data_IF_635246819146
#
_entry.id   IF_635246819146
#
_cell.length_a   1.000
_cell.length_b   1.000
_cell.length_c   1.000
_cell.angle_alpha   90.00
_cell.angle_beta   90.00
_cell.angle_gamma   90.00
#
_symmetry.space_group_name_H-M   'P 1'
#
loop_
_entity.id
_entity.type
_entity.pdbx_description
1 polymer ?
#
# COMPACT_ATOMS: atom_id res chain seq x y z
N UNK A 1 -8.86 -82.80 61.12
CA UNK A 1 -8.25 -84.26 60.27
C UNK A 1 -7.28 -84.06 59.53
N UNK A 2 -6.36 -85.18 59.47
CA UNK A 2 -5.18 -85.74 59.33
C UNK A 2 -3.66 -84.93 59.29
N UNK A 3 -2.69 -85.40 60.42
CA UNK A 3 -2.49 -86.05 60.62
C UNK A 3 -1.50 -87.06 59.21
N UNK A 4 -0.18 -86.72 58.44
CA UNK A 4 0.87 -87.63 59.29
C UNK A 4 2.52 -86.58 58.23
N UNK A 5 3.31 -86.41 58.90
CA UNK A 5 4.78 -86.99 59.40
C UNK A 5 5.59 -87.34 57.84
N UNK A 6 6.44 -86.81 57.91
CA UNK A 6 8.24 -87.45 58.36
C UNK A 6 9.29 -86.72 58.43
N UNK A 7 9.72 -85.79 59.14
CA UNK A 7 10.90 -86.46 59.71
C UNK A 7 12.33 -86.44 58.59
N UNK A 8 13.12 -85.88 58.21
CA UNK A 8 14.27 -85.71 59.91
C UNK A 8 15.67 -85.18 58.86
N UNK A 9 16.22 -84.68 59.64
CA UNK A 9 18.44 -83.68 59.92
C UNK A 9 18.09 -82.48 59.31
N UNK A 10 17.99 -82.13 60.40
CA UNK A 10 19.71 -81.65 61.38
C UNK A 10 20.92 -81.53 60.23
N UNK A 11 20.95 -79.95 60.28
CA UNK A 11 22.56 -79.33 60.31
C UNK A 11 21.76 -77.90 60.85
N UNK A 12 22.60 -77.72 62.11
CA UNK A 12 22.53 -75.71 62.08
C UNK A 12 24.50 -76.02 61.52
N UNK A 13 24.46 -74.45 61.11
CA UNK A 13 25.60 -74.01 60.69
C UNK A 13 25.89 -73.33 59.43
N UNK A 14 25.33 -72.02 59.12
CA UNK A 14 25.67 -71.27 58.14
C UNK A 14 24.86 -71.13 57.24
N UNK A 15 23.57 -70.37 57.59
CA UNK A 15 21.80 -69.57 57.00
C UNK A 15 22.12 -68.22 57.24
N UNK A 16 23.15 -67.80 58.12
CA UNK A 16 22.97 -66.12 58.43
C UNK A 16 23.81 -65.20 57.26
N UNK A 17 24.13 -66.28 56.22
CA UNK A 17 25.16 -65.36 55.34
C UNK A 17 24.37 -65.25 53.88
N UNK A 18 23.44 -65.91 53.53
CA UNK A 18 22.85 -65.69 52.50
C UNK A 18 21.16 -65.16 52.68
N UNK A 19 20.58 -65.02 54.12
CA UNK A 19 19.62 -63.97 54.69
C UNK A 19 20.08 -62.56 54.74
N UNK A 20 21.31 -62.25 54.98
CA UNK A 20 22.05 -61.05 55.05
C UNK A 20 22.58 -60.54 53.61
N UNK A 21 22.53 -61.24 52.60
CA UNK A 21 23.03 -60.72 51.37
C UNK A 21 22.14 -60.98 50.62
N UNK A 22 20.88 -61.21 51.27
CA UNK A 22 19.40 -61.54 50.08
C UNK A 22 18.84 -59.89 51.01
N UNK A 23 19.06 -59.98 52.32
CA UNK A 23 18.12 -58.48 52.96
C UNK A 23 19.28 -57.54 52.54
N UNK A 24 20.39 -57.09 52.47
CA UNK A 24 21.18 -56.60 51.77
C UNK A 24 20.64 -55.45 50.54
N UNK A 25 21.19 -56.34 49.58
CA UNK A 25 19.67 -56.66 47.73
C UNK A 25 18.32 -55.87 48.23
N UNK A 26 17.15 -56.23 48.88
CA UNK A 26 16.14 -55.66 49.02
C UNK A 26 16.50 -54.61 49.59
N UNK A 27 17.32 -54.19 50.41
CA UNK A 27 17.59 -52.55 50.73
C UNK A 27 17.71 -51.90 49.98
N UNK A 28 18.92 -52.16 48.95
CA UNK A 28 19.64 -51.56 47.65
C UNK A 28 18.24 -51.27 46.49
N UNK A 29 17.73 -52.40 46.56
CA UNK A 29 16.40 -51.85 45.60
C UNK A 29 15.43 -51.45 45.77
N UNK A 30 14.68 -51.32 47.47
CA UNK A 30 13.99 -50.53 47.82
C UNK A 30 14.45 -49.16 47.86
N UNK A 31 16.23 -49.08 48.23
CA UNK A 31 16.44 -47.45 47.92
C UNK A 31 16.36 -47.23 46.61
N UNK A 32 16.94 -47.58 45.59
CA UNK A 32 16.60 -47.50 43.81
C UNK A 32 15.34 -47.16 43.95
N UNK A 33 13.97 -47.83 44.16
CA UNK A 33 12.77 -47.77 43.97
C UNK A 33 12.17 -46.16 44.45
N UNK A 34 13.14 -45.93 45.38
CA UNK A 34 12.90 -44.37 45.86
C UNK A 34 13.09 -43.52 45.34
N UNK A 35 14.70 -43.13 44.76
CA UNK A 35 15.19 -42.33 44.27
C UNK A 35 14.67 -42.61 42.91
N UNK A 36 14.00 -43.75 42.00
CA UNK A 36 13.05 -43.71 40.74
C UNK A 36 11.68 -42.69 40.79
N UNK A 37 10.94 -42.97 42.37
CA UNK A 37 9.74 -42.55 42.45
C UNK A 37 9.91 -40.94 43.25
N UNK A 38 11.38 -40.51 43.31
CA UNK A 38 11.65 -39.07 43.65
C UNK A 38 11.93 -38.66 42.22
N UNK A 39 12.33 -39.23 41.30
CA UNK A 39 12.67 -38.68 39.83
C UNK A 39 11.21 -38.51 38.95
N UNK A 40 10.90 -39.67 39.44
CA UNK A 40 9.47 -39.45 38.23
C UNK A 40 8.85 -38.17 38.93
N UNK A 41 8.84 -38.21 40.37
CA UNK A 41 7.83 -37.05 40.69
C UNK A 41 8.59 -35.70 40.55
N UNK A 42 9.63 -35.86 40.50
CA UNK A 42 10.37 -34.28 40.14
C UNK A 42 9.86 -34.23 38.34
N UNK A 43 9.50 -34.89 37.91
CA UNK A 43 9.67 -35.47 36.51
C UNK A 43 8.08 -34.91 35.80
N UNK A 44 6.94 -35.43 36.93
CA UNK A 44 5.48 -34.99 37.13
C UNK A 44 5.38 -33.69 37.25
N UNK A 45 5.91 -32.85 37.99
CA UNK A 45 6.39 -31.46 38.17
C UNK A 45 6.57 -30.65 36.76
N UNK A 46 7.65 -30.90 36.52
CA UNK A 46 8.23 -30.45 35.49
C UNK A 46 7.21 -30.70 33.73
N UNK A 47 6.68 -31.69 33.95
CA UNK A 47 5.73 -31.76 33.02
C UNK A 47 4.69 -30.95 32.55
N UNK A 48 3.56 -30.55 34.69
CA UNK A 48 2.51 -29.81 34.67
C UNK A 48 3.02 -28.72 34.43
N UNK A 49 4.29 -28.19 34.61
CA UNK A 49 4.79 -26.71 34.53
C UNK A 49 4.55 -26.30 32.82
N UNK A 50 5.80 -27.22 31.86
CA UNK A 50 5.16 -27.35 30.50
C UNK A 50 4.22 -27.12 30.09
N UNK A 51 3.46 -28.23 30.29
CA UNK A 51 2.34 -28.51 29.87
C UNK A 51 1.38 -26.84 30.42
N UNK A 52 1.30 -26.43 31.44
CA UNK A 52 1.08 -24.76 31.86
C UNK A 52 1.50 -23.91 30.97
N UNK A 53 2.41 -23.95 30.81
CA UNK A 53 3.03 -22.87 29.57
C UNK A 53 2.48 -22.90 28.02
N UNK A 54 2.96 -24.29 27.75
CA UNK A 54 2.36 -24.66 26.56
C UNK A 54 0.68 -23.75 26.56
N UNK A 55 -0.37 -24.02 27.55
CA UNK A 55 -1.51 -24.00 27.27
C UNK A 55 -1.82 -22.49 27.06
N UNK A 56 -0.55 -21.56 27.85
CA UNK A 56 -0.73 -20.08 28.25
C UNK A 56 -0.26 -19.45 26.85
N UNK A 57 0.71 -20.26 26.07
CA UNK A 57 1.63 -19.66 24.83
C UNK A 57 0.40 -19.87 23.54
N UNK A 58 -0.29 -21.17 23.50
CA UNK A 58 -1.81 -21.37 22.99
C UNK A 58 -2.44 -20.88 23.05
N UNK A 59 -3.11 -20.13 24.43
CA UNK A 59 -3.66 -18.93 24.20
C UNK A 59 -3.62 -17.68 23.86
N UNK A 60 -2.75 -17.44 24.31
CA UNK A 60 -1.92 -15.78 23.58
C UNK A 60 -1.78 -16.42 22.12
N UNK A 61 -1.53 -17.31 21.64
CA UNK A 61 -1.63 -17.38 19.51
C UNK A 61 -2.75 -16.99 19.36
N UNK A 62 -3.63 -17.75 19.94
CA UNK A 62 -4.94 -17.80 19.40
C UNK A 62 -5.71 -16.24 19.55
N UNK A 63 -5.33 -15.57 20.37
CA UNK A 63 -5.65 -14.56 20.43
C UNK A 63 -5.34 -13.38 19.77
N UNK A 64 -3.92 -13.65 19.27
CA UNK A 64 -3.16 -12.64 18.59
C UNK A 64 -4.21 -13.01 17.22
N UNK A 65 -4.16 -14.62 16.70
CA UNK A 65 -4.77 -14.84 15.35
C UNK A 65 -6.29 -14.18 15.47
N UNK A 66 -7.02 -13.71 16.44
CA UNK A 66 -8.47 -13.31 16.16
C UNK A 66 -8.11 -12.08 15.92
N UNK A 67 -6.98 -10.99 16.80
CA UNK A 67 -7.31 -10.05 16.51
C UNK A 67 -6.65 -9.61 14.71
N UNK A 68 -5.52 -10.29 14.65
CA UNK A 68 -5.30 -10.40 13.05
C UNK A 68 -6.26 -10.73 11.89
N UNK A 69 -7.17 -12.05 12.06
CA UNK A 69 -8.69 -12.11 11.42
C UNK A 69 -9.42 -10.90 11.18
N UNK A 70 -9.83 -10.31 12.41
CA UNK A 70 -10.32 -9.13 12.70
C UNK A 70 -9.87 -7.86 11.92
N UNK A 71 -8.42 -7.69 11.60
CA UNK A 71 -8.11 -6.50 11.10
C UNK A 71 -7.88 -6.88 9.90
N UNK A 72 -7.74 -8.16 9.28
CA UNK A 72 -7.73 -8.77 8.22
C UNK A 72 -8.71 -8.29 7.27
N UNK A 73 -10.03 -9.08 8.15
CA UNK A 73 -11.69 -8.32 7.15
C UNK A 73 -12.33 -7.28 7.67
N UNK A 74 -11.65 -6.17 8.48
CA UNK A 74 -11.72 -4.71 8.24
C UNK A 74 -11.23 -4.58 6.89
N UNK A 75 -9.51 -4.56 6.68
CA UNK A 75 -9.06 -4.22 5.47
C UNK A 75 -9.88 -4.93 4.43
N UNK A 76 -10.00 -5.91 3.79
CA UNK A 76 -10.59 -6.48 2.95
C UNK A 76 -12.07 -6.00 2.77
N UNK A 77 -12.93 -5.39 3.77
CA UNK A 77 -14.09 -4.62 3.43
C UNK A 77 -14.01 -3.28 2.90
N UNK A 78 -12.67 -2.05 3.20
CA UNK A 78 -12.34 -1.92 2.96
C UNK A 78 -11.74 -1.10 1.60
N UNK A 79 -10.71 -2.23 1.13
CA UNK A 79 -10.52 -2.49 -0.34
C UNK A 79 -12.03 -2.86 -1.22
N UNK A 80 -12.84 -3.91 -1.02
CA UNK A 80 -13.82 -3.80 -1.51
C UNK A 80 -14.56 -2.45 -1.67
N UNK A 81 -15.00 -1.42 -0.92
CA UNK A 81 -15.10 -0.43 -0.74
C UNK A 81 -14.98 0.42 -2.04
N UNK A 82 -13.69 0.41 -1.77
CA UNK A 82 -12.46 1.70 -2.47
C UNK A 82 -12.76 0.57 -4.25
N UNK A 83 -12.81 -0.72 -4.19
CA UNK A 83 -12.67 -1.20 -5.40
C UNK A 83 -14.31 -0.82 -6.21
N UNK A 84 -15.31 -0.63 -5.58
CA UNK A 84 -16.52 -0.33 -6.24
C UNK A 84 -16.71 1.11 -6.13
N UNK A 85 -15.95 2.28 -6.17
CA UNK A 85 -15.72 3.04 -6.23
C UNK A 85 -14.79 3.84 -7.41
N UNK A 86 -13.83 2.69 -7.29
CA UNK A 86 -13.01 2.91 -8.87
C UNK A 86 -14.16 2.13 -10.03
N UNK A 87 -14.31 1.13 -9.79
CA UNK A 87 -15.71 0.92 -11.10
C UNK A 87 -16.26 1.63 -11.45
N UNK A 88 -17.21 2.29 -10.29
CA UNK A 88 -18.51 3.59 -10.67
C UNK A 88 -17.41 4.60 -11.93
N UNK A 89 -15.87 5.03 -10.72
CA UNK A 89 -15.25 6.08 -11.53
C UNK A 89 -15.30 5.30 -13.02
N UNK A 90 -14.38 4.41 -12.75
CA UNK A 90 -14.13 3.82 -14.34
C UNK A 90 -15.40 3.94 -15.41
N UNK A 91 -16.48 3.43 -14.93
CA UNK A 91 -17.43 4.02 -15.89
C UNK A 91 -18.13 4.91 -16.22
N UNK A 92 -17.88 5.87 -15.86
CA UNK A 92 -17.91 7.75 -15.98
C UNK A 92 -16.90 7.81 -16.79
N UNK A 93 -15.57 7.74 -16.34
CA UNK A 93 -14.30 7.69 -17.73
C UNK A 93 -14.92 7.53 -19.06
N UNK A 94 -15.23 6.17 -19.35
CA UNK A 94 -15.43 5.23 -20.16
C UNK A 94 -17.01 6.03 -21.54
N UNK A 95 -18.08 6.78 -20.20
CA UNK A 95 -18.78 7.47 -21.29
C UNK A 95 -18.04 8.92 -21.24
N UNK A 96 -17.44 9.72 -20.58
CA UNK A 96 -16.68 10.44 -20.84
C UNK A 96 -16.38 10.76 -21.74
N UNK A 97 -14.93 9.62 -22.38
CA UNK A 97 -14.30 9.49 -23.48
C UNK A 97 -15.41 8.77 -25.15
N UNK A 98 -16.10 8.22 -24.45
CA UNK A 98 -17.48 7.83 -25.90
C UNK A 98 -17.81 9.49 -26.02
N UNK A 99 -18.09 10.51 -25.27
CA UNK A 99 -18.88 11.30 -25.87
C UNK A 99 -17.95 12.19 -26.53
N UNK A 100 -16.55 12.57 -26.03
CA UNK A 100 -15.12 13.07 -26.42
C UNK A 100 -15.02 12.38 -27.94
N UNK A 101 -14.97 11.09 -27.96
CA UNK A 101 -14.93 10.71 -29.52
C UNK A 101 -16.07 10.99 -30.33
N UNK A 102 -17.12 10.98 -29.86
CA UNK A 102 -18.43 11.73 -30.74
C UNK A 102 -18.23 12.74 -31.26
N UNK A 103 -18.42 13.70 -30.36
CA UNK A 103 -18.48 15.03 -30.53
C UNK A 103 -17.37 15.78 -31.31
N UNK A 104 -16.07 14.97 -31.10
CA UNK A 104 -14.71 14.95 -32.19
C UNK A 104 -14.73 14.77 -33.48
N UNK A 105 -15.47 13.86 -33.33
CA UNK A 105 -16.05 12.53 -35.03
C UNK A 105 -17.35 14.02 -35.85
N UNK A 106 -18.32 14.36 -34.92
CA UNK A 106 -19.30 15.23 -35.80
C UNK A 106 -18.78 16.79 -36.15
N UNK A 107 -17.63 17.03 -35.17
CA UNK A 107 -17.38 18.24 -35.72
C UNK A 107 -16.29 18.31 -36.55
N UNK A 108 -15.54 17.14 -36.93
CA UNK A 108 -14.54 16.76 -38.25
C UNK A 108 -15.20 16.54 -39.22
N UNK A 109 -16.68 15.89 -39.46
CA UNK A 109 -17.84 15.33 -40.23
C UNK A 109 -18.09 17.11 -41.09
N UNK A 110 -18.54 18.22 -39.76
CA UNK A 110 -19.19 19.32 -40.23
C UNK A 110 -17.84 19.93 -41.55
N UNK A 111 -16.66 20.32 -40.68
CA UNK A 111 -15.49 20.84 -41.44
C UNK A 111 -15.16 19.80 -42.95
N UNK A 112 -15.12 19.14 -42.80
CA UNK A 112 -14.92 18.27 -44.13
C UNK A 112 -16.41 18.76 -45.05
N UNK A 113 -17.53 18.76 -44.58
CA UNK A 113 -18.25 19.15 -45.62
C UNK A 113 -18.49 20.59 -45.80
N UNK A 114 -17.55 21.43 -45.05
CA UNK A 114 -18.04 22.97 -45.28
C UNK A 114 -16.11 23.17 -46.81
N UNK A 115 -15.29 22.26 -46.04
CA UNK A 115 -13.72 22.53 -47.00
C UNK A 115 -14.31 21.92 -48.23
N UNK A 116 -15.41 21.47 -48.30
CA UNK A 116 -15.18 20.73 -50.20
C UNK A 116 -13.85 19.77 -50.66
N UNK A 117 -12.45 20.38 -50.32
CA UNK A 117 -11.52 19.28 -50.72
C UNK A 117 -11.52 18.12 -49.69
N UNK A 118 -11.53 17.05 -51.02
CA UNK A 118 -10.77 15.91 -49.92
C UNK A 118 -9.45 16.38 -49.63
N UNK A 119 -9.27 16.54 -48.64
CA UNK A 119 -8.06 16.59 -47.91
C UNK A 119 -8.22 14.78 -47.58
N UNK A 120 -6.76 14.68 -47.96
CA UNK A 120 -6.80 12.91 -48.10
C UNK A 120 -7.34 12.05 -46.76
N UNK A 121 -8.13 10.99 -47.03
CA UNK A 121 -8.68 10.37 -46.00
C UNK A 121 -7.42 9.42 -45.68
N UNK A 122 -5.85 9.65 -45.82
CA UNK A 122 -4.74 8.79 -45.55
C UNK A 122 -4.21 8.87 -43.89
N UNK A 123 -4.27 10.07 -44.21
CA UNK A 123 -3.69 10.72 -42.47
C UNK A 123 -4.72 10.93 -41.39
N UNK A 124 -5.88 10.47 -41.33
CA UNK A 124 -7.06 11.38 -40.55
C UNK A 124 -7.85 9.85 -39.94
N UNK A 125 -7.69 8.58 -40.40
CA UNK A 125 -7.97 7.37 -39.65
C UNK A 125 -6.86 7.13 -38.54
N UNK A 126 -5.72 7.23 -38.29
CA UNK A 126 -4.97 6.83 -37.60
C UNK A 126 -4.97 7.71 -36.13
N UNK A 127 -5.41 8.94 -36.41
CA UNK A 127 -5.31 9.83 -35.30
C UNK A 127 -6.53 9.91 -34.20
N UNK A 128 -7.59 9.80 -34.95
CA UNK A 128 -8.59 9.92 -34.21
C UNK A 128 -9.57 8.40 -33.29
N UNK A 129 -8.88 7.43 -33.79
CA UNK A 129 -9.45 6.25 -33.12
C UNK A 129 -8.86 5.25 -32.35
N UNK A 130 -7.49 6.29 -31.84
CA UNK A 130 -7.02 5.72 -31.05
C UNK A 130 -6.46 6.68 -29.97
N UNK A 131 -6.61 7.89 -29.29
CA UNK A 131 -6.48 8.42 -28.83
C UNK A 131 -7.13 8.64 -27.31
N UNK A 132 -8.25 8.27 -27.23
CA UNK A 132 -9.10 8.56 -26.54
C UNK A 132 -9.62 7.38 -25.62
N UNK A 133 -8.44 6.25 -25.54
CA UNK A 133 -8.79 5.12 -24.82
C UNK A 133 -8.24 4.91 -23.59
N UNK A 134 -9.77 4.82 -22.75
CA UNK A 134 -8.86 4.90 -21.76
C UNK A 134 -8.37 3.65 -20.57
N UNK A 135 -7.55 4.01 -19.91
CA UNK A 135 -6.10 3.22 -19.77
C UNK A 135 -7.39 2.43 -18.21
N UNK A 136 -7.11 1.39 -17.96
CA UNK A 136 -8.36 0.63 -16.88
C UNK A 136 -7.48 0.88 -15.36
N UNK A 137 -6.03 0.84 -15.38
CA UNK A 137 -5.13 1.21 -14.02
C UNK A 137 -5.13 2.48 -14.11
N UNK A 138 -4.89 3.58 -14.44
CA UNK A 138 -4.52 4.93 -14.04
C UNK A 138 -5.57 5.93 -14.13
N UNK A 139 -6.29 6.10 -13.26
CA UNK A 139 -6.92 6.98 -13.11
C UNK A 139 -6.64 8.80 -13.33
N UNK A 140 -5.13 9.14 -13.25
CA UNK A 140 -4.61 10.51 -13.44
C UNK A 140 -4.52 10.48 -14.80
N UNK A 141 -4.06 9.41 -15.36
CA UNK A 141 -3.30 9.61 -16.85
C UNK A 141 -5.34 9.46 -17.09
N UNK A 142 -6.36 9.06 -17.49
CA UNK A 142 -7.66 9.20 -17.67
C UNK A 142 -8.40 10.43 -17.58
N UNK A 143 -8.06 10.84 -16.44
CA UNK A 143 -7.92 12.87 -16.53
C UNK A 143 -7.50 13.54 -17.22
N UNK A 144 -6.11 13.20 -17.30
CA UNK A 144 -5.24 13.70 -18.32
C UNK A 144 -5.65 13.85 -19.59
N UNK A 145 -5.91 12.70 -20.08
CA UNK A 145 -6.14 12.39 -21.67
C UNK A 145 -7.77 12.78 -21.79
N UNK A 146 -8.84 12.88 -21.17
CA UNK A 146 -10.11 13.51 -20.87
C UNK A 146 -10.18 14.72 -21.53
N UNK A 147 -9.02 15.48 -20.43
CA UNK A 147 -8.63 16.63 -20.52
C UNK A 147 -7.85 17.45 -21.84
N UNK A 148 -7.41 16.57 -21.74
CA UNK A 148 -6.70 16.90 -23.49
C UNK A 148 -7.57 16.53 -24.77
N UNK A 149 -8.42 15.31 -24.72
CA UNK A 149 -9.64 15.51 -25.38
C UNK A 149 -10.56 16.85 -25.74
N UNK A 150 -11.17 17.15 -24.57
CA UNK A 150 -11.80 18.80 -24.45
C UNK A 150 -11.31 19.32 -24.84
N UNK A 151 -9.57 19.60 -24.79
CA UNK A 151 -9.12 20.42 -24.97
C UNK A 151 -8.95 20.65 -26.80
N UNK A 152 -8.75 19.60 -27.38
CA UNK A 152 -8.99 18.90 -28.76
C UNK A 152 -10.22 19.21 -29.44
N UNK A 153 -11.60 18.85 -28.78
CA UNK A 153 -12.75 19.81 -29.06
C UNK A 153 -12.76 21.01 -29.26
N UNK A 154 -12.63 22.00 -28.05
CA UNK A 154 -12.34 23.14 -27.85
C UNK A 154 -11.69 23.71 -29.24
N UNK A 155 -10.65 23.67 -29.23
CA UNK A 155 -9.88 24.03 -30.72
C UNK A 155 -10.55 23.52 -31.99
N UNK A 156 -10.95 22.50 -32.09
CA UNK A 156 -11.79 22.06 -33.35
C UNK A 156 -13.17 22.52 -33.41
N UNK A 157 -14.10 23.45 -32.57
CA UNK A 157 -15.13 23.34 -32.50
C UNK A 157 -14.47 25.21 -33.15
N UNK A 158 -13.51 25.98 -32.03
CA UNK A 158 -13.18 27.03 -32.76
C UNK A 158 -13.23 27.46 -34.28
N UNK A 159 -12.11 25.96 -35.05
CA UNK A 159 -11.78 25.66 -36.26
C UNK A 159 -13.21 25.89 -37.45
N UNK A 160 -14.08 24.89 -36.73
CA UNK A 160 -15.21 24.79 -37.22
C UNK A 160 -16.26 25.91 -37.36
N UNK A 161 -16.42 26.68 -36.23
CA UNK A 161 -17.18 27.89 -36.06
C UNK A 161 -16.39 29.23 -37.03
N UNK A 162 -15.15 29.12 -37.34
CA UNK A 162 -14.39 30.19 -38.01
C UNK A 162 -14.66 29.50 -39.41
N UNK A 163 -14.81 27.87 -40.06
CA UNK A 163 -14.85 27.96 -41.38
C UNK A 163 -16.29 28.26 -42.07
N UNK A 164 -17.58 27.90 -41.12
CA UNK A 164 -18.34 27.72 -40.95
C UNK A 164 -18.84 29.83 -41.69
N UNK A 165 -18.37 30.43 -40.64
CA UNK A 165 -18.18 31.86 -40.51
C UNK A 165 -18.41 32.62 -42.31
N UNK A 166 -16.30 31.87 -42.46
CA UNK A 166 -15.88 32.11 -43.75
C UNK A 166 -16.95 31.59 -44.84
N UNK A 167 -17.34 30.57 -45.06
CA UNK A 167 -18.34 30.06 -45.76
C UNK A 167 -19.49 30.80 -45.71
N UNK A 168 -20.34 31.42 -44.48
CA UNK A 168 -21.33 32.12 -45.06
C UNK A 168 -21.17 33.25 -45.14
N UNK A 169 -20.08 34.22 -44.99
CA UNK A 169 -19.71 35.23 -45.18
C UNK A 169 -19.51 35.27 -46.94
N UNK A 170 -18.85 34.30 -47.63
CA UNK A 170 -18.67 34.10 -49.15
C UNK A 170 -20.26 34.08 -49.74
N UNK A 171 -21.08 32.84 -49.00
CA UNK A 171 -22.31 32.86 -49.56
C UNK A 171 -23.07 34.39 -49.89
N UNK A 172 -22.82 35.15 -48.33
CA UNK A 172 -23.72 36.32 -48.30
C UNK A 172 -23.06 37.19 -49.06
N UNK A 173 -21.88 37.27 -49.60
CA UNK A 173 -21.64 38.22 -50.83
C UNK A 173 -22.35 37.60 -52.26
N UNK A 174 -22.07 36.58 -52.34
CA UNK A 174 -22.66 35.70 -53.35
C UNK A 174 -23.95 36.34 -53.49
N UNK A 175 -24.89 36.35 -52.70
CA UNK A 175 -26.39 36.58 -52.74
C UNK A 175 -26.73 37.54 -53.08
N UNK A 176 -25.60 38.87 -52.38
CA UNK A 176 -25.48 40.48 -52.61
C UNK A 176 -25.10 40.51 -54.13
N UNK A 177 -24.28 39.92 -54.31
CA UNK A 177 -23.82 40.65 -56.07
C UNK A 177 -24.99 39.59 -56.92
N UNK A 178 -25.78 38.49 -56.89
CA UNK A 178 -26.90 37.98 -57.65
C UNK A 178 -28.27 38.96 -57.24
N UNK A 179 -28.28 39.58 -56.24
CA UNK A 179 -29.11 40.70 -55.88
C UNK A 179 -29.14 41.85 -56.71
N UNK A 180 -27.96 42.04 -56.78
CA UNK A 180 -28.09 43.69 -57.63
C UNK A 180 -27.86 42.76 -58.82
N UNK A 181 -27.65 41.70 -59.03
CA UNK A 181 -27.77 41.55 -60.57
C UNK A 181 -29.28 41.48 -61.04
N UNK A 182 -29.91 40.68 -60.03
CA UNK A 182 -31.42 41.01 -60.13
C UNK A 182 -32.15 42.57 -60.62
N UNK A 183 -31.77 43.50 -59.49
CA UNK A 183 -32.15 44.75 -59.52
C UNK A 183 -31.65 45.10 -60.64
N UNK A 184 -30.57 45.02 -61.40
CA UNK A 184 -30.31 45.26 -62.95
C UNK A 184 -30.80 45.24 -63.76
N UNK A 185 -31.27 43.61 -63.94
CA UNK A 185 -32.24 43.43 -64.70
C UNK A 185 -33.89 43.53 -64.96
N UNK A 186 -34.46 43.64 -63.75
CA UNK A 186 -35.28 44.69 -63.29
C UNK A 186 -35.54 45.85 -63.80
N UNK A 187 -34.12 46.94 -64.03
CA UNK A 187 -34.14 48.06 -64.37
C UNK A 187 -34.13 47.87 -65.90
N UNK A 188 -33.20 47.12 -66.63
CA UNK A 188 -33.57 46.92 -67.83
C UNK A 188 -34.93 46.60 -68.26
N UNK A 189 -36.06 45.74 -67.66
CA UNK A 189 -36.74 45.33 -68.22
C UNK A 189 -38.06 46.28 -68.13
N UNK A 190 -37.75 46.91 -66.89
CA UNK A 190 -38.93 48.51 -66.98
C UNK A 190 -38.46 49.30 -68.11
N UNK A 191 -37.15 49.43 -68.58
CA UNK A 191 -36.52 50.59 -69.27
C UNK A 191 -37.34 49.77 -70.71
N UNK A 192 -37.14 48.77 -71.26
CA UNK A 192 -37.56 48.20 -72.28
C UNK A 192 -38.77 47.89 -72.17
N UNK A 193 -39.58 47.99 -71.12
CA UNK A 193 -40.99 48.19 -71.25
C UNK A 193 -41.47 49.33 -71.31
N UNK A 194 -41.12 50.51 -70.84
CA UNK A 194 -41.20 51.74 -71.03
C UNK A 194 -41.14 52.41 -72.65
N UNK A 195 -39.94 51.30 -73.39
CA UNK A 195 -39.46 51.78 -74.90
C UNK A 195 -40.68 51.41 -75.22
N UNK A 196 -40.90 49.70 -75.36
CA UNK A 196 -41.76 48.98 -76.26
C UNK A 196 -43.49 49.78 -75.65
N UNK A 197 -43.78 50.44 -74.94
CA UNK A 197 -44.75 51.31 -74.67
C UNK A 197 -45.40 52.38 -75.46
N UNK A 198 -43.90 53.15 -75.65
CA UNK A 198 -43.59 54.20 -76.18
C UNK A 198 -43.49 54.04 -77.73
N UNK A 199 -42.50 52.77 -78.30
CA UNK A 199 -42.72 52.43 -79.70
C UNK A 199 -44.28 52.23 -79.85
N UNK A 200 -44.87 51.49 -79.25
CA UNK A 200 -46.39 51.25 -79.67
C UNK A 200 -47.36 52.18 -79.75
N UNK A 201 -47.23 53.56 -78.78
CA UNK A 201 -47.69 54.73 -78.71
C UNK A 201 -47.55 55.46 -79.59
N UNK A 202 -46.00 55.42 -80.54
CA UNK A 202 -45.71 56.43 -81.55
C UNK A 202 -46.07 55.58 -82.81
N UNK A 203 -46.13 54.64 -82.54
CA UNK A 203 -46.63 53.85 -83.94
C UNK A 203 -48.34 53.51 -83.92
N UNK A 204 -49.11 54.10 -82.78
CA UNK A 204 -50.38 54.60 -82.92
C UNK A 204 -50.49 55.61 -82.84
N UNK A 205 -49.31 56.27 -83.07
CA UNK A 205 -49.85 57.66 -83.62
C UNK A 205 -49.16 57.83 -85.22
N UNK A 206 -50.32 57.90 -85.83
CA UNK A 206 -49.71 58.72 -87.44
C UNK A 206 -49.74 57.97 -88.54
N UNK A 207 -50.35 56.47 -88.73
CA UNK A 207 -50.80 56.12 -90.15
C UNK A 207 -51.95 55.00 -89.48
N UNK A 208 -51.48 54.43 -89.01
CA UNK A 208 -52.90 52.95 -88.55
C UNK A 208 -53.17 53.32 -87.49
N UNK A 209 -53.81 54.41 -86.76
CA UNK A 209 -54.93 54.69 -86.52
C UNK A 209 -56.23 55.47 -87.67
N UNK A 210 -56.30 55.78 -88.59
CA UNK A 210 -57.18 55.61 -90.02
C UNK A 210 -57.33 53.96 -90.25
N UNK A 211 -56.42 53.31 -89.98
CA UNK A 211 -57.18 51.62 -90.71
C UNK A 211 -57.58 51.17 -89.81
N UNK A 212 -57.12 51.54 -88.03
CA UNK A 212 -57.88 51.23 -87.11
C UNK A 212 -58.93 51.44 -86.50
N UNK A 213 -59.27 53.17 -87.49
CA UNK A 213 -60.51 53.77 -87.12
C UNK A 213 -61.56 53.67 -88.27
N UNK A 214 -61.11 52.81 -89.51
CA UNK A 214 -62.19 52.26 -90.03
C UNK A 214 -62.37 50.52 -89.76
N UNK A 215 -61.44 49.83 -89.61
CA UNK A 215 -61.50 48.62 -88.89
C UNK A 215 -62.82 48.66 -87.98
N UNK A 216 -62.16 49.73 -86.81
CA UNK A 216 -63.44 49.77 -85.68
C UNK A 216 -64.44 50.53 -86.11
N UNK A 217 -64.47 50.95 -87.06
CA UNK A 217 -65.91 51.73 -87.75
C UNK A 217 -66.52 50.43 -88.09
N UNK A 218 -66.13 49.68 -89.19
CA UNK A 218 -66.65 48.57 -89.50
C UNK A 218 -67.17 47.45 -88.34
N UNK A 219 -66.51 47.41 -87.36
CA UNK A 219 -66.33 46.59 -86.27
C UNK A 219 -67.76 47.13 -85.27
N UNK A 220 -68.02 48.54 -85.39
CA UNK A 220 -68.54 48.95 -84.17
C UNK A 220 -69.87 49.42 -85.28
N UNK A 221 -70.15 49.27 -86.54
CA UNK A 221 -71.20 49.30 -87.42
C UNK A 221 -72.02 47.73 -86.98
N UNK A 222 -71.30 46.73 -87.33
CA UNK A 222 -71.19 45.60 -87.13
C UNK A 222 -72.25 44.89 -85.54
N UNK A 223 -71.52 46.10 -84.48
CA UNK A 223 -71.51 45.87 -83.41
C UNK A 223 -73.00 46.73 -83.27
N UNK A 224 -73.04 47.44 -83.93
CA UNK A 224 -75.07 48.50 -83.68
C UNK A 224 -75.69 47.55 -84.49
N UNK A 225 -75.86 46.62 -85.19
CA UNK A 225 -76.72 45.62 -85.61
C UNK A 225 -76.71 44.66 -84.90
N UNK A 226 -76.12 44.70 -83.93
CA UNK A 226 -75.92 43.37 -82.60
C UNK A 226 -76.25 44.32 -81.07
N UNK A 227 -76.74 45.49 -81.00
CA UNK A 227 -77.54 46.16 -80.40
C UNK A 227 -76.89 46.50 -78.71
N UNK A 228 -75.66 46.90 -78.94
CA UNK A 228 -75.34 47.52 -77.38
C UNK A 228 -74.76 48.57 -77.39
N UNK A 229 -75.43 49.65 -76.97
CA UNK A 229 -75.05 51.32 -76.27
C UNK A 229 -74.16 51.83 -75.01
N UNK A 230 -73.15 52.39 -74.96
CA UNK A 230 -72.36 52.67 -74.09
C UNK A 230 -72.27 54.34 -74.32
N UNK A 231 -73.08 55.26 -73.08
CA UNK A 231 -73.23 56.86 -73.21
C UNK A 231 -72.53 56.73 -71.41
N UNK A 232 -71.26 57.71 -71.28
CA UNK A 232 -70.33 58.06 -70.48
C UNK A 232 -70.97 59.50 -70.78
N UNK A 233 -71.52 60.51 -69.93
CA UNK A 233 -71.92 62.17 -70.06
C UNK A 233 -71.36 62.53 -68.87
N UNK A 234 -70.64 63.87 -69.12
CA UNK A 234 -70.44 64.91 -68.28
C UNK A 234 -71.16 66.16 -69.51
N UNK A 235 -71.73 66.79 -68.50
CA UNK A 235 -72.08 68.39 -69.15
C UNK A 235 -72.82 69.35 -68.25
N UNK A 236 -72.36 70.35 -67.45
CA UNK A 236 -72.86 71.81 -67.41
C UNK A 236 -73.35 72.26 -66.09
N UNK A 237 -73.67 73.08 -65.36
CA UNK A 237 -73.52 74.11 -64.39
C UNK A 237 -74.56 74.83 -65.05
N UNK A 238 -75.50 75.31 -64.70
CA UNK A 238 -76.21 76.78 -64.25
C UNK A 238 -77.48 76.83 -63.59
N UNK A 239 -77.85 77.71 -62.48
CA UNK A 239 -78.89 78.93 -62.12
C UNK A 239 -80.12 78.12 -61.53
N UNK A 240 -79.98 78.70 -60.14
CA UNK A 240 -81.44 79.18 -59.36
C UNK A 240 -82.93 79.08 -59.52
N UNK A 241 -83.58 78.54 -58.76
CA UNK A 241 -84.92 78.93 -58.19
C UNK A 241 -84.81 78.31 -56.52
N UNK A 242 -85.55 79.38 -56.00
CA UNK A 242 -86.01 79.75 -55.10
C UNK A 242 -87.19 78.29 -54.11
N UNK A 243 -86.27 77.20 -53.95
CA UNK A 243 -86.99 76.35 -53.64
C UNK A 243 -85.85 75.44 -52.44
N UNK A 244 -84.58 75.76 -51.98
CA UNK A 244 -82.99 75.07 -52.54
C UNK A 244 -82.72 75.16 -50.57
N UNK A 245 -83.55 75.76 -49.83
CA UNK A 245 -82.92 75.96 -48.50
C UNK A 245 -83.47 74.31 -47.77
N UNK A 246 -84.10 73.58 -48.15
CA UNK A 246 -84.48 71.92 -47.40
C UNK A 246 -83.46 71.23 -47.88
N UNK A 247 -83.12 71.55 -49.31
CA UNK A 247 -82.47 70.39 -49.63
C UNK A 247 -80.71 70.89 -49.06
N UNK A 248 -80.55 71.79 -49.55
CA UNK A 248 -78.71 72.02 -49.07
C UNK A 248 -79.10 72.10 -47.33
N UNK A 249 -79.89 72.38 -46.40
CA UNK A 249 -80.16 71.72 -45.02
C UNK A 249 -79.96 69.97 -45.10
N UNK A 250 -80.59 69.30 -45.58
CA UNK A 250 -80.94 67.89 -45.96
C UNK A 250 -79.50 67.47 -46.04
N UNK A 251 -78.49 68.23 -47.20
CA UNK A 251 -77.36 67.60 -47.85
C UNK A 251 -76.01 68.05 -46.64
N UNK A 252 -76.07 68.83 -45.99
CA UNK A 252 -75.42 69.23 -44.94
C UNK A 252 -75.68 68.51 -43.38
N UNK A 253 -76.89 68.56 -43.50
CA UNK A 253 -77.50 67.30 -42.25
C UNK A 253 -76.59 65.92 -42.46
N UNK A 254 -76.75 65.46 -43.71
CA UNK A 254 -76.06 64.01 -44.31
C UNK A 254 -74.74 64.17 -44.53
N UNK A 255 -73.84 65.50 -44.48
CA UNK A 255 -72.56 65.71 -44.85
C UNK A 255 -72.37 65.34 -43.49
N UNK A 256 -72.98 66.60 -42.00
CA UNK A 256 -72.68 66.63 -40.70
C UNK A 256 -72.91 64.59 -39.98
N UNK A 257 -74.27 64.25 -40.02
CA UNK A 257 -74.32 62.95 -40.03
C UNK A 257 -73.17 61.65 -40.31
N UNK A 258 -72.82 62.09 -41.33
CA UNK A 258 -71.16 61.33 -41.68
C UNK A 258 -70.21 61.63 -40.72
N UNK A 259 -69.82 62.67 -40.91
CA UNK A 259 -68.76 63.29 -40.07
C UNK A 259 -68.96 62.63 -38.78
N UNK A 260 -70.04 62.99 -37.96
CA UNK A 260 -70.15 62.13 -36.55
C UNK A 260 -70.18 60.65 -36.93
N UNK A 261 -70.45 60.30 -37.81
CA UNK A 261 -70.46 58.66 -37.94
C UNK A 261 -68.91 58.06 -37.81
N UNK A 262 -68.52 59.00 -38.97
CA UNK A 262 -67.06 58.96 -39.31
C UNK A 262 -66.35 58.88 -37.88
N UNK A 263 -66.54 60.18 -37.20
CA UNK A 263 -65.75 60.30 -35.86
C UNK A 263 -66.42 59.24 -34.59
N UNK A 264 -67.34 58.90 -34.69
CA UNK A 264 -67.64 58.08 -33.85
C UNK A 264 -67.00 56.98 -33.82
N UNK A 265 -67.13 56.39 -35.07
CA UNK A 265 -66.15 55.23 -35.47
C UNK A 265 -64.65 55.06 -34.66
N UNK A 266 -63.98 56.38 -35.45
CA UNK A 266 -62.78 56.42 -34.93
C UNK A 266 -62.41 56.34 -33.46
N UNK A 267 -63.43 57.14 -32.77
CA UNK A 267 -63.55 57.27 -31.27
C UNK A 267 -63.45 56.03 -30.69
N UNK A 268 -63.94 54.93 -31.39
CA UNK A 268 -64.03 53.21 -30.81
C UNK A 268 -63.14 52.64 -31.51
N UNK A 269 -62.54 52.93 -32.12
CA UNK A 269 -60.98 52.13 -32.74
C UNK A 269 -59.93 52.85 -31.64
N UNK A 270 -60.28 53.81 -31.53
CA UNK A 270 -58.84 54.14 -30.55
C UNK A 270 -59.17 53.48 -29.48
N UNK A 271 -60.28 53.71 -28.77
CA UNK A 271 -60.47 52.94 -27.11
C UNK A 271 -60.43 51.67 -27.29
N UNK A 272 -60.75 51.07 -28.45
CA UNK A 272 -60.10 49.21 -28.73
C UNK A 272 -59.02 49.20 -28.29
N UNK A 273 -57.75 50.23 -29.41
CA UNK A 273 -56.43 50.39 -28.95
C UNK A 273 -56.07 50.29 -27.56
N UNK A 274 -56.85 51.83 -27.00
CA UNK A 274 -55.94 52.20 -25.87
C UNK A 274 -56.50 50.92 -24.82
N UNK A 275 -57.66 50.21 -25.12
CA UNK A 275 -57.78 48.85 -24.11
C UNK A 275 -57.15 47.77 -24.41
N UNK A 276 -56.57 47.99 -25.69
CA UNK A 276 -55.31 46.50 -25.99
C UNK A 276 -54.13 46.67 -25.53
N UNK A 277 -53.96 47.92 -25.47
CA UNK A 277 -52.46 48.26 -24.76
C UNK A 277 -52.71 48.59 -23.21
N UNK A 278 -53.82 48.75 -22.72
CA UNK A 278 -53.64 48.56 -21.50
C UNK A 278 -53.58 47.41 -20.93
N UNK A 279 -54.13 46.08 -22.06
CA UNK A 279 -54.28 44.72 -21.33
C UNK A 279 -52.63 44.06 -21.39
N UNK A 280 -51.61 44.64 -22.43
CA UNK A 280 -50.60 44.52 -22.34
C UNK A 280 -49.54 45.30 -21.52
N UNK A 281 -49.79 46.64 -21.16
CA UNK A 281 -49.14 46.75 -19.92
C UNK A 281 -49.23 46.42 -18.87
N UNK A 282 -50.79 45.71 -18.73
CA UNK A 282 -50.83 44.60 -17.31
C UNK A 282 -50.53 43.52 -17.30
N UNK A 283 -49.94 42.90 -18.31
CA UNK A 283 -49.34 41.47 -18.49
C UNK A 283 -47.54 41.92 -18.63
N UNK A 284 -47.48 42.75 -19.04
CA UNK A 284 -45.78 43.32 -18.75
C UNK A 284 -45.95 43.32 -16.93
N UNK A 285 -46.60 44.13 -16.46
CA UNK A 285 -47.05 44.69 -15.06
C UNK A 285 -46.39 43.47 -14.27
N UNK A 286 -47.14 42.51 -14.34
CA UNK A 286 -47.42 41.27 -14.01
C UNK A 286 -45.89 40.42 -14.08
N UNK A 287 -45.60 40.09 -15.44
CA UNK A 287 -44.19 39.12 -15.62
C UNK A 287 -42.85 40.20 -14.86
N UNK A 288 -43.07 41.60 -14.91
CA UNK A 288 -41.95 42.60 -14.09
C UNK A 288 -42.07 41.70 -12.81
N UNK A 289 -43.03 42.12 -12.06
CA UNK A 289 -43.01 41.27 -10.60
C UNK A 289 -43.11 40.09 -10.03
N UNK A 290 -43.60 39.10 -11.47
CA UNK A 290 -42.74 37.68 -11.20
C UNK A 290 -41.18 38.04 -11.38
N UNK A 291 -40.29 38.18 -12.05
CA UNK A 291 -39.10 38.16 -12.35
C UNK A 291 -38.72 39.00 -11.00
N UNK A 292 -39.01 39.86 -10.38
CA UNK A 292 -38.54 40.83 -9.09
C UNK A 292 -38.64 39.95 -7.71
N UNK A 293 -40.29 38.75 -7.96
CA UNK A 293 -40.03 37.96 -6.44
C UNK A 293 -38.96 36.54 -7.04
N UNK A 294 -38.82 36.65 -8.53
CA UNK A 294 -37.52 35.16 -8.30
C UNK A 294 -36.17 35.85 -8.31
N UNK A 295 -36.27 37.12 -8.78
CA UNK A 295 -34.74 37.91 -8.44
C UNK A 295 -34.92 37.85 -7.07
N UNK A 296 -35.90 37.85 -6.02
CA UNK A 296 -35.83 37.92 -4.63
C UNK A 296 -35.12 36.67 -3.72
N UNK A 297 -35.68 35.56 -4.39
CA UNK A 297 -35.84 34.54 -4.14
C UNK A 297 -34.67 33.63 -4.09
N UNK A 298 -33.56 34.19 -5.51
CA UNK A 298 -32.85 33.90 -5.93
C UNK A 298 -31.35 34.76 -4.91
N UNK A 299 -31.35 35.74 -4.57
CA UNK A 299 -30.71 36.59 -3.72
C UNK A 299 -30.80 35.99 -2.62
N UNK A 300 -31.61 35.34 -1.73
CA UNK A 300 -31.89 34.85 -1.01
C UNK A 300 -30.78 33.99 -0.68
N UNK A 301 -31.19 32.76 -1.77
CA UNK A 301 -30.51 31.88 -1.97
C UNK A 301 -29.00 31.78 -1.81
N UNK A 302 -28.51 33.08 -2.64
CA UNK A 302 -27.16 33.14 -2.61
C UNK A 302 -26.65 33.53 -1.12
N UNK A 303 -27.48 34.34 -0.48
CA UNK A 303 -26.70 34.75 1.13
C UNK A 303 -27.08 33.29 1.54
N UNK A 304 -27.64 32.70 1.72
CA UNK A 304 -27.36 31.11 2.37
C UNK A 304 -26.58 30.74 1.76
N UNK A 305 -25.31 30.47 0.38
CA UNK A 305 -24.85 29.90 0.14
C UNK A 305 -23.14 30.28 0.50
N UNK A 306 -23.46 31.88 0.60
CA UNK A 306 -22.33 32.59 0.99
C UNK A 306 -21.86 32.42 2.71
N UNK A 307 -23.23 32.16 3.71
CA UNK A 307 -23.40 31.91 4.70
C UNK A 307 -22.32 30.28 5.20
N UNK A 308 -22.99 29.50 3.93
CA UNK A 308 -22.72 27.93 4.48
C UNK A 308 -20.83 28.15 4.27
N UNK A 309 -20.54 28.57 3.00
CA UNK A 309 -19.17 28.72 2.72
C UNK A 309 -17.90 29.36 3.42
N UNK A 310 -18.73 30.48 4.35
CA UNK A 310 -17.81 30.89 5.09
C UNK A 310 -17.71 30.12 6.64
N UNK A 311 -19.27 29.32 6.91
CA UNK A 311 -18.56 28.32 7.90
C UNK A 311 -17.98 27.13 7.40
N UNK A 312 -18.19 26.43 6.67
CA UNK A 312 -17.39 25.68 6.04
C UNK A 312 -15.99 25.93 5.74
N UNK A 313 -15.61 27.31 5.43
CA UNK A 313 -13.96 27.68 5.64
C UNK A 313 -13.67 27.64 7.08
N UNK A 314 -14.71 28.15 7.93
CA UNK A 314 -14.14 28.23 9.22
C UNK A 314 -14.12 26.39 9.99
N UNK A 315 -14.68 25.85 9.84
CA UNK A 315 -14.35 24.36 9.95
C UNK A 315 -13.20 23.74 8.97
N UNK A 316 -12.76 24.38 8.28
CA UNK A 316 -11.64 23.71 7.45
C UNK A 316 -10.61 24.10 8.33
N UNK A 317 -10.61 25.88 8.83
CA UNK A 317 -9.34 25.92 9.58
C UNK A 317 -8.81 25.17 10.67
N UNK A 318 -9.95 25.18 11.32
CA UNK A 318 -10.24 24.27 12.57
C UNK A 318 -9.93 22.71 11.93
N UNK A 319 -9.72 22.27 11.26
CA UNK A 319 -9.50 20.87 10.91
C UNK A 319 -8.29 20.70 10.88
N UNK A 320 -7.89 21.68 10.21
CA UNK A 320 -6.02 22.27 9.51
C UNK A 320 -5.06 22.35 10.79
N UNK A 321 -5.68 23.11 11.72
CA UNK A 321 -5.25 23.41 13.53
C UNK A 321 -5.22 22.11 13.63
N UNK A 322 -5.98 21.30 13.99
CA UNK A 322 -6.22 19.60 14.48
C UNK A 322 -5.12 18.87 13.97
N UNK A 323 -5.23 19.02 12.65
CA UNK A 323 -4.25 18.11 11.52
C UNK A 323 -2.88 18.44 12.19
N UNK A 324 -2.57 19.73 11.96
CA UNK A 324 -1.44 20.20 12.37
C UNK A 324 -0.55 19.91 13.78
N UNK A 325 -1.84 19.81 14.82
CA UNK A 325 -1.65 19.05 16.28
C UNK A 325 -1.02 18.03 16.01
N UNK A 326 -1.58 17.00 15.47
CA UNK A 326 -1.67 15.61 15.38
C UNK A 326 -0.41 15.66 14.68
N UNK A 327 0.36 15.96 14.01
CA UNK A 327 1.05 15.54 13.16
C UNK A 327 2.51 16.24 14.21
N UNK A 328 2.34 17.40 15.12
CA UNK A 328 3.34 17.51 15.64
C UNK A 328 3.24 15.84 17.23
N UNK A 329 2.60 15.56 17.31
CA UNK A 329 2.11 14.49 18.45
C UNK A 329 2.86 13.52 17.59
N UNK A 330 2.81 12.89 16.52
CA UNK A 330 3.36 11.70 16.30
C UNK A 330 4.68 12.16 15.85
N UNK A 331 5.15 13.10 15.64
CA UNK A 331 7.19 13.51 15.49
C UNK A 331 7.11 13.43 16.43
N UNK A 332 6.76 14.19 17.82
CA UNK A 332 7.31 13.51 19.10
C UNK A 332 7.12 11.97 19.64
N UNK A 333 6.10 11.46 19.21
CA UNK A 333 5.62 9.98 19.53
C UNK A 333 6.96 9.19 18.85
N UNK A 334 7.26 9.33 17.66
CA UNK A 334 8.31 8.67 16.75
C UNK A 334 9.73 9.25 17.25
N UNK A 335 10.29 10.48 17.49
CA UNK A 335 11.21 10.37 18.01
C UNK A 335 11.40 9.55 19.73
N UNK A 336 10.22 9.61 20.65
CA UNK A 336 10.73 8.75 21.55
C UNK A 336 10.77 7.58 21.23
N UNK A 337 10.22 6.73 20.70
CA UNK A 337 10.28 5.49 20.20
C UNK A 337 11.77 4.94 19.42
N UNK A 338 12.32 5.99 18.62
CA UNK A 338 13.61 6.12 18.37
C UNK A 338 14.37 5.76 19.41
N UNK A 339 14.50 6.62 20.56
CA UNK A 339 15.37 6.93 21.51
C UNK A 339 14.75 5.78 22.29
N UNK A 340 13.82 4.75 22.51
CA UNK A 340 13.89 3.64 23.22
C UNK A 340 14.43 2.49 22.46
N UNK A 341 14.16 2.60 21.14
CA UNK A 341 14.87 1.69 20.43
C UNK A 341 16.68 1.50 20.72
N UNK A 342 16.74 3.17 20.33
CA UNK A 342 18.36 3.20 20.65
C UNK A 342 18.96 2.72 22.42
N UNK A 343 18.08 3.18 23.15
CA UNK A 343 18.46 2.62 24.30
C UNK A 343 18.60 0.86 24.59
N UNK A 344 17.70 0.61 23.74
CA UNK A 344 17.25 -1.61 23.80
C UNK A 344 18.36 -1.78 23.08
N UNK A 345 18.64 -1.02 21.88
CA UNK A 345 20.09 -1.84 21.28
C UNK A 345 21.51 -1.37 22.13
N UNK A 346 21.78 -0.58 22.97
CA UNK A 346 22.87 -0.36 23.48
C UNK A 346 22.84 -0.90 24.71
N UNK A 347 22.05 -1.56 25.06
CA UNK A 347 21.23 -2.52 26.32
C UNK A 347 21.32 -3.77 25.93
N UNK A 348 21.02 -4.12 24.47
CA UNK A 348 21.63 -5.45 23.90
C UNK A 348 22.79 -5.75 23.84
N UNK A 349 23.68 -4.50 23.13
CA UNK A 349 25.08 -5.07 23.24
C UNK A 349 26.18 -5.17 24.08
N UNK A 350 25.24 -4.62 25.67
CA UNK A 350 26.36 -4.63 26.71
C UNK A 350 25.80 -5.88 27.40
N UNK A 351 24.63 -6.49 26.97
CA UNK A 351 24.43 -8.10 27.37
C UNK A 351 25.05 -8.94 26.73
N UNK A 352 25.40 -8.69 24.96
CA UNK A 352 26.34 -9.44 24.23
C UNK A 352 27.93 -9.44 25.10
N UNK A 353 28.13 -8.70 25.30
CA UNK A 353 29.52 -8.18 26.04
C UNK A 353 29.89 -8.86 26.71
N UNK A 354 28.76 -8.88 28.26
CA UNK A 354 28.75 -10.09 29.11
C UNK A 354 28.83 -11.25 28.76
N UNK A 355 27.34 -11.77 28.14
CA UNK A 355 27.71 -13.06 27.58
C UNK A 355 29.35 -13.58 27.19
N UNK A 356 29.82 -12.93 26.06
CA UNK A 356 31.05 -13.13 25.68
C UNK A 356 32.02 -13.08 26.51
N UNK A 357 32.54 -12.50 27.70
CA UNK A 357 33.16 -13.09 28.82
C UNK A 357 32.69 -13.62 29.67
N UNK A 358 31.81 -14.13 29.88
CA UNK A 358 31.44 -15.38 30.82
C UNK A 358 31.23 -16.71 29.80
N UNK A 359 31.17 -16.43 29.02
CA UNK A 359 31.71 -17.59 28.20
C UNK A 359 33.39 -17.63 27.83
N UNK A 360 33.91 -16.78 28.38
CA UNK A 360 35.53 -16.78 28.15
C UNK A 360 35.92 -17.25 29.22
N UNK A 361 35.32 -16.92 30.65
CA UNK A 361 35.46 -17.65 31.80
C UNK A 361 35.12 -19.07 32.02
N UNK A 362 34.62 -19.28 31.39
CA UNK A 362 33.92 -20.61 31.53
C UNK A 362 34.85 -21.68 30.46
N UNK A 363 34.90 -21.04 28.83
CA UNK A 363 35.49 -22.00 28.75
C UNK A 363 37.83 -21.74 29.31
N UNK A 364 38.05 -20.62 30.01
CA UNK A 364 39.29 -21.03 30.71
C UNK A 364 39.28 -22.14 32.13
N UNK A 365 38.01 -21.96 32.57
CA UNK A 365 37.91 -22.57 34.18
C UNK A 365 37.58 -24.29 33.49
N UNK A 366 37.05 -24.59 32.12
CA UNK A 366 37.12 -26.01 31.53
C UNK A 366 38.61 -26.37 31.49
N UNK A 367 39.67 -25.50 30.63
CA UNK A 367 40.92 -25.80 30.96
C UNK A 367 41.62 -26.39 31.59
N UNK A 368 41.19 -25.24 32.96
CA UNK A 368 41.88 -25.62 34.14
C UNK A 368 41.13 -26.96 34.68
N UNK A 369 40.29 -27.04 34.57
CA UNK A 369 39.74 -28.43 34.81
C UNK A 369 40.14 -29.69 33.94
N UNK A 370 40.66 -29.32 32.50
CA UNK A 370 41.43 -30.19 32.03
C UNK A 370 43.02 -30.92 32.45
N UNK A 371 43.21 -29.45 33.25
CA UNK A 371 44.58 -29.75 33.51
C UNK A 371 44.94 -30.53 34.54
N UNK A 372 43.68 -30.08 35.22
CA UNK A 372 43.62 -30.79 36.72
C UNK A 372 43.26 -32.41 36.81
N UNK A 373 42.41 -32.92 35.83
CA UNK A 373 42.11 -33.98 34.98
C UNK A 373 43.46 -34.91 35.17
N UNK A 374 44.11 -34.50 34.10
CA UNK A 374 45.32 -35.48 33.59
C UNK A 374 46.17 -35.04 34.46
N UNK A 375 46.60 -33.96 35.91
CA UNK A 375 47.37 -34.27 37.07
C UNK A 375 46.89 -35.23 37.92
N UNK A 376 46.10 -35.17 38.14
CA UNK A 376 44.94 -36.11 38.97
C UNK A 376 45.40 -38.21 38.12
N UNK A 377 45.08 -38.15 37.20
CA UNK A 377 45.40 -39.16 36.41
C UNK A 377 46.96 -39.86 36.51
N UNK A 378 48.14 -38.99 36.69
CA UNK A 378 49.33 -39.08 36.75
C UNK A 378 49.66 -39.04 38.38
N UNK A 379 48.32 -38.40 39.35
CA UNK A 379 49.23 -38.87 40.78
C UNK A 379 48.27 -40.46 40.80
N UNK A 380 47.19 -40.61 39.95
CA UNK A 380 46.93 -42.25 39.91
C UNK A 380 47.68 -43.17 39.55
N UNK A 381 48.56 -42.94 38.86
CA UNK A 381 49.50 -44.03 38.02
C UNK A 381 50.57 -44.11 38.45
N UNK A 382 51.15 -42.72 39.78
CA UNK A 382 52.22 -42.65 40.50
C UNK A 382 52.12 -43.61 41.77
N UNK A 383 50.40 -43.60 42.46
CA UNK A 383 49.87 -44.56 43.44
C UNK A 383 50.32 -46.43 42.94
N UNK A 384 49.69 -46.37 41.66
CA UNK A 384 49.83 -47.86 41.18
C UNK A 384 51.30 -48.02 41.06
N UNK A 385 52.03 -47.33 40.11
CA UNK A 385 53.27 -47.59 40.66
C UNK A 385 53.91 -47.85 41.66
N UNK A 386 53.57 -46.95 42.88
CA UNK A 386 53.97 -47.36 44.51
C UNK A 386 53.91 -48.61 45.35
N UNK A 387 52.58 -48.93 44.84
CA UNK A 387 51.57 -50.17 45.31
C UNK A 387 52.67 -51.31 44.31
N UNK A 388 52.87 -51.24 42.95
CA UNK A 388 53.73 -51.93 42.53
C UNK A 388 55.35 -52.17 43.34
N UNK A 389 55.94 -51.37 43.33
CA UNK A 389 57.27 -51.20 44.17
C UNK A 389 56.92 -51.77 45.75
N UNK A 390 56.37 -51.46 46.68
CA UNK A 390 56.04 -52.26 47.49
C UNK A 390 55.52 -53.40 47.62
N UNK A 391 54.75 -54.07 46.50
CA UNK A 391 54.47 -55.57 46.42
C UNK A 391 55.69 -56.52 46.17
N UNK A 392 56.82 -55.63 45.37
CA UNK A 392 58.45 -55.82 45.00
C UNK A 392 59.06 -56.09 45.80
N UNK A 393 59.37 -55.27 46.83
CA UNK A 393 60.36 -55.24 48.23
C UNK A 393 59.80 -55.92 49.11
N UNK A 394 58.07 -56.08 49.99
CA UNK A 394 57.84 -57.23 50.28
C UNK A 394 58.28 -58.58 49.87
N UNK A 395 58.10 -59.11 48.82
CA UNK A 395 58.12 -60.23 48.02
C UNK A 395 59.99 -60.68 48.15
N UNK A 396 61.07 -59.21 48.19
CA UNK A 396 62.17 -59.04 48.24
C UNK A 396 62.50 -59.40 49.64
N UNK A 397 61.93 -58.77 50.61
CA UNK A 397 62.19 -58.57 51.91
C UNK A 397 61.85 -60.65 52.49
N UNK A 398 60.47 -60.94 52.25
CA UNK A 398 60.02 -62.58 52.16
C UNK A 398 61.34 -63.67 51.69
N UNK A 399 61.81 -63.42 50.60
CA UNK A 399 63.04 -64.01 50.04
C UNK A 399 64.65 -63.82 50.92
N UNK A 400 64.48 -62.44 51.93
CA UNK A 400 65.63 -62.23 52.04
C UNK A 400 65.59 -63.02 53.96
N UNK A 401 64.28 -62.91 54.06
CA UNK A 401 63.94 -63.21 55.00
C UNK A 401 64.45 -65.12 55.31
N UNK A 402 63.99 -65.77 54.15
CA UNK A 402 63.74 -67.41 54.01
C UNK A 402 65.48 -67.63 54.03
N UNK A 403 66.42 -66.97 53.03
CA UNK A 403 67.76 -67.25 53.68
C UNK A 403 68.12 -66.84 54.52
N UNK A 404 67.50 -65.90 55.18
CA UNK A 404 67.78 -65.87 56.92
C UNK A 404 67.78 -66.56 57.60
N UNK A 405 66.99 -67.23 57.68
CA UNK A 405 66.65 -68.78 58.58
C UNK A 405 66.97 -69.93 58.17
N UNK A 406 67.69 -70.47 56.73
CA UNK A 406 68.12 -71.20 56.63
C UNK A 406 69.32 -71.22 56.87
N UNK A 407 70.08 -69.56 56.90
CA UNK A 407 71.48 -69.22 57.68
C UNK A 407 71.71 -69.46 59.04
N UNK A 408 70.79 -69.31 59.57
CA UNK A 408 70.35 -69.37 61.17
C UNK A 408 70.22 -70.73 61.47
N UNK A 409 69.90 -71.77 60.75
CA UNK A 409 69.55 -73.18 61.05
C UNK A 409 70.48 -73.84 60.65
N UNK A 410 71.53 -73.54 59.82
CA UNK A 410 72.66 -73.64 59.89
C UNK A 410 73.91 -73.31 60.24
N UNK A 411 73.74 -72.06 60.72
CA UNK A 411 74.57 -71.64 61.82
C UNK A 411 74.55 -72.19 63.46
N UNK A 412 73.38 -72.89 63.87
CA UNK A 412 72.91 -73.30 64.81
C UNK A 412 72.99 -74.84 64.78
N UNK A 413 73.23 -75.44 63.53
CA UNK A 413 73.81 -76.71 63.51
C UNK A 413 75.21 -76.94 63.29
N UNK A 414 76.12 -76.05 62.93
CA UNK A 414 77.52 -75.86 63.23
C UNK A 414 77.82 -75.52 64.73
N UNK A 415 77.02 -74.76 65.66
CA UNK A 415 77.14 -74.27 66.63
C UNK A 415 76.74 -75.66 68.12
N UNK A 416 76.19 -76.17 67.58
CA UNK A 416 75.98 -77.80 68.54
C UNK A 416 77.01 -78.81 67.60
N UNK A 417 77.50 -78.48 65.94
CA UNK A 417 78.91 -79.60 65.65
C UNK A 417 80.17 -79.05 66.82
N UNK A 418 80.05 -77.83 66.99
CA UNK A 418 81.36 -77.13 67.71
C UNK A 418 81.01 -77.27 69.37
N UNK A 419 79.76 -76.99 70.07
CA UNK A 419 79.54 -77.84 71.24
C UNK A 419 80.07 -78.91 71.74
N UNK A 420 79.49 -79.80 70.83
CA UNK A 420 79.83 -81.37 70.66
C UNK A 420 81.46 -81.37 70.56
N UNK A 421 82.18 -81.08 69.71
CA UNK A 421 83.31 -80.80 70.10
C UNK A 421 84.16 -80.47 71.39
N UNK A 422 84.08 -79.03 71.73
CA UNK A 422 84.29 -78.42 73.25
C UNK A 422 84.05 -79.00 74.05
N UNK A 423 82.59 -80.12 74.02
CA UNK A 423 82.54 -80.73 75.21
C UNK A 423 83.42 -82.10 75.33
N UNK A 424 84.27 -82.83 73.79
CA UNK A 424 85.20 -83.61 73.72
C UNK A 424 86.24 -82.95 73.77
N UNK A 425 86.61 -81.65 74.09
CA UNK A 425 87.85 -81.35 74.78
C UNK A 425 87.91 -80.85 76.02
N UNK A 426 87.25 -80.29 76.10
CA UNK A 426 87.44 -79.70 78.24
C UNK A 426 87.73 -81.49 78.96
N UNK A 427 87.31 -82.82 78.12
CA UNK A 427 87.68 -83.55 78.26
C UNK A 427 89.08 -84.13 78.56
N UNK A 428 89.50 -83.32 77.43
CA UNK A 428 90.95 -83.84 76.87
C UNK A 428 91.70 -82.01 77.10
N UNK A 429 91.70 -81.74 77.94
CA UNK A 429 93.21 -81.59 78.89
C UNK A 429 93.11 -80.33 79.76
N UNK A 430 93.70 -81.23 80.68
CA UNK A 430 94.21 -79.87 82.02
C UNK A 430 95.51 -79.77 81.24
N UNK A 431 95.79 -78.05 81.52
CA UNK A 431 97.28 -77.44 81.58
C UNK A 431 97.06 -76.80 79.83
N UNK A 432 97.35 -75.68 80.37
CA UNK A 432 98.18 -74.29 80.12
C UNK A 432 97.63 -73.10 79.42
N UNK A 433 98.08 -72.04 80.27
CA UNK A 433 98.38 -70.30 80.04
C UNK A 433 97.71 -69.57 78.84
N UNK A 434 97.05 -69.34 79.58
CA UNK A 434 96.55 -67.70 78.50
C UNK A 434 97.20 -67.27 77.54
N UNK A 435 96.64 -66.79 76.17
CA UNK A 435 97.96 -66.16 75.39
C UNK A 435 96.90 -64.96 75.03
N UNK A 436 96.68 -64.05 75.39
CA UNK A 436 96.42 -62.35 74.74
C UNK A 436 96.84 -62.57 73.44
N UNK A 437 95.86 -62.28 72.50
CA UNK A 437 96.45 -61.58 71.49
C UNK A 437 95.27 -60.84 70.42
N UNK A 438 95.96 -59.42 69.81
CA UNK A 438 95.10 -58.18 69.52
C UNK A 438 94.12 -58.31 68.19
N UNK A 439 93.72 -57.38 67.79
CA UNK A 439 93.45 -56.77 66.52
C UNK A 439 93.61 -55.45 66.16
N UNK A 440 94.13 -54.64 66.07
CA UNK A 440 94.17 -52.92 65.39
C UNK A 440 94.78 -53.21 63.98
N UNK A 441 94.31 -52.93 62.84
CA UNK A 441 94.85 -53.06 62.01
C UNK A 441 94.81 -53.84 60.54
N UNK A 442 93.53 -53.86 59.80
CA UNK A 442 94.18 -53.25 58.37
C UNK A 442 93.38 -51.84 57.85
N UNK A 443 93.99 -50.92 57.78
CA UNK A 443 93.25 -50.72 56.57
C UNK A 443 92.47 -49.19 56.35
N UNK A 444 93.20 -48.02 57.63
CA UNK A 444 92.96 -46.79 57.04
C UNK A 444 94.05 -45.98 55.93
N UNK A 445 93.41 -45.61 54.70
CA UNK A 445 94.12 -44.47 54.22
C UNK A 445 92.60 -43.30 54.04
N UNK A 446 93.60 -42.24 54.58
CA UNK A 446 93.70 -40.83 54.71
C UNK A 446 94.65 -40.24 54.16
N UNK A 447 94.59 -39.00 53.61
CA UNK A 447 95.96 -38.02 53.40
C UNK A 447 96.22 -38.16 51.87
N UNK A 448 96.12 -37.56 50.95
CA UNK A 448 95.73 -36.12 50.73
C UNK A 448 96.36 -35.31 49.53
N UNK A 449 95.66 -34.30 49.04
CA UNK A 449 95.94 -32.94 47.62
C UNK A 449 97.04 -33.11 47.41
N UNK A 450 96.51 -32.83 45.95
CA UNK A 450 97.04 -32.17 44.90
C UNK A 450 96.28 -32.18 43.43
N UNK A 451 95.65 -30.70 43.55
CA UNK A 451 95.29 -30.01 42.64
C UNK A 451 95.71 -30.48 41.18
N UNK A 452 95.03 -30.51 39.49
CA UNK A 452 95.09 -30.97 38.31
C UNK A 452 94.08 -30.81 37.26
N UNK A 453 93.21 -30.31 36.80
CA UNK A 453 92.51 -29.38 35.90
C UNK A 453 91.99 -30.60 34.89
N UNK A 454 90.41 -30.17 34.75
CA UNK A 454 89.88 -30.14 33.85
C UNK A 454 88.55 -31.05 33.19
N UNK A 455 87.36 -29.84 33.29
CA UNK A 455 86.38 -30.47 32.78
C UNK A 455 85.46 -31.80 32.60
N UNK A 456 84.44 -31.54 33.61
CA UNK A 456 83.19 -31.77 32.65
C UNK A 456 82.03 -31.46 33.67
N UNK A 457 81.26 -30.86 33.32
CA UNK A 457 79.59 -29.52 33.56
C UNK A 457 78.85 -31.07 34.40
N UNK A 458 78.33 -30.86 35.51
CA UNK A 458 76.80 -30.46 35.74
C UNK A 458 76.81 -30.14 37.40
N UNK A 459 76.17 -29.05 37.56
CA UNK A 459 75.09 -28.70 38.83
C UNK A 459 74.45 -27.36 38.23
N UNK A 460 73.24 -27.42 38.24
CA UNK A 460 72.02 -26.47 38.34
C UNK A 460 71.60 -26.86 39.34
N UNK A 461 71.11 -26.70 40.25
CA UNK A 461 70.44 -26.34 41.16
C UNK A 461 68.73 -26.05 40.88
N UNK A 462 67.83 -26.77 41.92
CA UNK A 462 66.82 -26.27 42.14
C UNK A 462 66.17 -25.01 42.26
N UNK A 463 65.78 -24.09 42.01
CA UNK A 463 65.08 -22.95 42.80
C UNK A 463 63.67 -23.01 42.13
N UNK A 464 62.73 -22.78 43.15
CA UNK A 464 61.76 -22.97 43.49
C UNK A 464 61.41 -21.32 43.26
N UNK A 465 60.00 -20.64 42.92
CA UNK A 465 59.54 -19.75 43.46
C UNK A 465 60.00 -18.27 42.49
N UNK A 466 59.22 -17.44 42.03
CA UNK A 466 57.54 -17.14 41.91
C UNK A 466 57.43 -16.48 40.60
N UNK A 467 56.37 -15.84 40.11
CA UNK A 467 55.84 -15.65 38.62
C UNK A 467 56.11 -13.69 38.64
N UNK A 468 56.11 -13.46 37.32
CA UNK A 468 55.13 -12.30 36.65
C UNK A 468 55.43 -12.30 35.34
N UNK A 469 53.98 -11.80 34.71
CA UNK A 469 53.84 -11.03 33.36
C UNK A 469 53.27 -12.62 32.58
#
# INVERSE_FOLDING_TARGET
MSIDKSNSLLTDIDDDGEEVTSFERYREVVAELKRERKARETLETSINQLKFFAQETIKEKEQALKQRDEIASKLDNEIRVKELKLDVQRSIFNKQFSYIANIHEELYRVINVIDNNVLDQSDLSSSSNSLFVPEEFDMEENLRDSLSGLESICELSKITVGKIRDEMEKRSSEVKGLSEKVDQLMKEKQYVGVLLTSVLREKCTIESLKEMSEVVRVAEDGLREKGFDIKSGSVFEKQGDENVEQDEVSTLANAMENIVRVSQLEITKLQQSVDELRGESRLLKAQVEAQAKDLSQRKCRIEEIKEKEILANKNVEVLMMEITSAKEEITRSKVAAEQEAAVGRAIGQDLISQLSALQQELDETKQVILELEKKLRLKENVAIAALGVKDASEKSLRLADLRNSKQREWLEDLSHQLESVMQKDLQKQSRQRYSCWPWQWQGLNFVGYHLGNIQQRNLTDTELSEPLV
#
